data_IF_319157762897
#
_entry.id   IF_319157762897
#
_cell.length_a   1.000
_cell.length_b   1.000
_cell.length_c   1.000
_cell.angle_alpha   90.00
_cell.angle_beta   90.00
_cell.angle_gamma   90.00
#
_symmetry.space_group_name_H-M   'P 1'
#
loop_
_entity.id
_entity.type
_entity.pdbx_description
1 polymer ?
#
# COMPACT_ATOMS: atom_id res chain seq x y z
N UNK A 1 0.67 -8.00 5.54
CA UNK A 1 0.83 -6.98 7.24
C UNK A 1 2.20 -6.50 7.38
N UNK A 2 1.93 -5.23 7.20
CA UNK A 2 2.99 -4.22 6.72
C UNK A 2 3.10 -3.62 8.23
N UNK A 3 4.22 -3.51 8.95
CA UNK A 3 4.24 -3.26 10.21
C UNK A 3 4.28 -1.54 10.42
N UNK A 4 3.75 -0.87 9.47
CA UNK A 4 4.31 0.76 9.09
C UNK A 4 2.91 1.38 8.67
N UNK A 5 2.01 0.64 8.72
CA UNK A 5 0.86 1.10 7.72
C UNK A 5 0.05 1.56 8.94
N UNK A 6 0.06 1.16 10.32
CA UNK A 6 -0.63 1.66 10.99
C UNK A 6 0.03 2.24 12.35
N UNK A 7 1.41 2.59 12.20
CA UNK A 7 2.01 3.34 13.17
C UNK A 7 2.52 5.11 12.97
N UNK A 8 2.72 4.82 11.54
CA UNK A 8 3.17 6.37 10.74
C UNK A 8 1.76 6.73 10.26
N UNK A 9 0.92 8.01 11.07
CA UNK A 9 -0.42 8.33 10.18
C UNK A 9 0.00 9.15 9.11
N UNK A 10 1.04 9.32 8.61
CA UNK A 10 1.46 9.86 7.54
C UNK A 10 2.27 9.61 6.61
N UNK A 11 1.89 9.46 5.24
CA UNK A 11 3.16 9.02 4.18
C UNK A 11 4.46 9.21 4.15
N UNK A 12 4.74 10.32 5.00
CA UNK A 12 6.09 11.49 4.83
C UNK A 12 6.55 10.22 5.73
N UNK A 13 6.10 10.00 6.74
CA UNK A 13 6.64 9.92 7.82
C UNK A 13 7.37 8.29 7.91
N UNK A 14 6.36 7.11 7.04
CA UNK A 14 6.47 6.08 6.79
C UNK A 14 7.32 6.05 5.76
N UNK A 15 7.48 6.67 5.04
CA UNK A 15 8.40 6.49 4.12
C UNK A 15 9.86 6.86 4.36
N UNK A 16 10.16 7.37 5.94
CA UNK A 16 11.19 7.70 6.30
C UNK A 16 11.55 6.05 7.22
N UNK A 17 10.58 5.81 7.90
CA UNK A 17 10.98 4.54 8.29
C UNK A 17 11.13 3.53 7.68
N UNK A 18 10.28 3.34 6.53
CA UNK A 18 10.73 1.92 5.47
C UNK A 18 12.12 2.28 4.50
N UNK A 19 13.08 3.87 4.79
CA UNK A 19 14.13 3.82 4.17
C UNK A 19 15.21 3.78 5.75
N UNK A 20 14.69 3.93 6.92
CA UNK A 20 15.87 4.01 8.05
C UNK A 20 15.58 2.18 8.04
N UNK A 21 14.35 1.30 8.01
CA UNK A 21 14.91 -0.16 8.27
C UNK A 21 15.54 -0.57 7.29
N UNK A 22 15.14 -0.48 6.00
CA UNK A 22 16.10 -0.54 4.51
C UNK A 22 17.62 -0.38 4.82
N UNK A 23 17.72 0.70 5.05
CA UNK A 23 19.42 0.88 5.82
C UNK A 23 20.07 0.38 7.14
N UNK A 24 19.24 -0.27 8.03
CA UNK A 24 19.14 -1.76 8.91
C UNK A 24 19.56 -2.64 8.21
N UNK A 25 18.92 -2.95 7.89
CA UNK A 25 18.89 -4.29 6.83
C UNK A 25 20.26 -4.64 6.17
N UNK A 26 21.32 -3.77 5.59
CA UNK A 26 21.35 -3.47 4.21
C UNK A 26 23.30 -3.08 5.58
N UNK A 27 23.04 -2.43 6.54
CA UNK A 27 24.36 -2.84 7.76
C UNK A 27 24.34 -4.26 8.35
N UNK A 28 23.33 -4.66 8.27
CA UNK A 28 23.37 -6.16 8.96
C UNK A 28 23.74 -6.95 7.84
N UNK A 29 23.95 -6.70 6.27
CA UNK A 29 24.15 -7.78 5.23
C UNK A 29 23.18 -8.05 4.43
N UNK A 30 22.43 -7.75 5.17
CA UNK A 30 20.56 -8.28 4.32
C UNK A 30 20.44 -7.70 3.41
N UNK A 31 20.48 -7.68 2.08
CA UNK A 31 19.60 -7.13 0.90
C UNK A 31 18.67 -7.64 1.35
N UNK A 32 17.43 -7.05 0.83
CA UNK A 32 16.12 -7.62 0.39
C UNK A 32 15.36 -7.72 -1.07
N UNK A 33 16.00 -8.85 -1.16
CA UNK A 33 15.54 -9.10 -2.54
C UNK A 33 14.11 -9.17 -2.89
N UNK A 34 13.66 -9.12 -4.03
CA UNK A 34 12.36 -8.70 -4.28
C UNK A 34 11.33 -7.56 -4.60
N UNK A 35 10.03 -8.13 -4.61
CA UNK A 35 9.31 -6.90 -4.33
C UNK A 35 8.74 -6.76 -3.13
N UNK A 36 8.92 -6.91 -1.54
CA UNK A 36 8.87 -6.99 -0.70
C UNK A 36 9.01 -6.07 0.09
N UNK A 37 8.34 -5.13 0.49
CA UNK A 37 8.40 -4.10 1.62
C UNK A 37 9.06 -4.01 2.72
N UNK A 38 10.53 -3.43 3.28
CA UNK A 38 11.12 -3.89 3.98
C UNK A 38 10.41 -4.24 5.65
N UNK A 39 9.02 -3.69 5.85
CA UNK A 39 8.30 -3.82 6.86
C UNK A 39 7.52 -4.78 6.68
N UNK A 40 7.77 -5.76 5.74
CA UNK A 40 6.81 -7.00 5.79
C UNK A 40 7.65 -7.79 6.97
N UNK A 41 6.77 -8.53 8.05
CA UNK A 41 7.16 -9.26 9.52
C UNK A 41 7.93 -10.05 9.03
N UNK A 42 7.48 -11.41 8.24
CA UNK A 42 8.89 -12.23 8.06
C UNK A 42 10.02 -11.92 8.04
N UNK A 43 10.25 -10.66 6.52
CA UNK A 43 11.94 -10.14 6.42
C UNK A 43 12.48 -8.91 7.67
N UNK A 44 11.62 -8.75 8.43
CA UNK A 44 11.72 -7.93 9.62
C UNK A 44 11.94 -8.86 10.70
N UNK A 45 11.81 -10.13 10.75
CA UNK A 45 12.15 -11.15 11.82
C UNK A 45 13.13 -12.04 11.04
N UNK A 46 13.41 -11.82 10.39
CA UNK A 46 14.99 -12.66 9.63
C UNK A 46 16.17 -11.76 9.82
N UNK A 47 15.24 -10.21 9.69
CA UNK A 47 16.74 -9.30 9.96
C UNK A 47 16.92 -9.35 11.68
N UNK A 48 15.94 -9.06 12.43
CA UNK A 48 16.13 -9.68 14.13
C UNK A 48 16.98 -11.01 14.34
N UNK A 49 16.78 -11.92 13.88
CA UNK A 49 17.45 -13.14 13.79
C UNK A 49 18.86 -13.12 13.14
N UNK A 50 19.42 -11.67 12.88
CA UNK A 50 21.06 -11.68 12.45
C UNK A 50 21.39 -11.05 13.99
N UNK A 51 20.43 -10.59 14.49
CA UNK A 51 20.71 -9.12 15.82
C UNK A 51 21.42 -10.15 16.97
N UNK A 52 22.26 -9.67 18.40
CA UNK A 52 22.62 -10.19 19.11
C UNK A 52 21.36 -10.32 20.45
N UNK A 53 21.02 -10.90 20.94
CA UNK A 53 19.61 -12.03 21.83
C UNK A 53 19.18 -10.56 22.27
N UNK A 54 19.37 -9.27 23.14
CA UNK A 54 19.30 -8.21 23.45
C UNK A 54 18.52 -7.18 22.79
N UNK A 55 19.39 -6.99 21.58
CA UNK A 55 19.06 -5.82 19.93
C UNK A 55 17.93 -6.38 19.64
N UNK A 56 17.64 -7.49 19.53
CA UNK A 56 16.60 -8.80 18.79
C UNK A 56 15.48 -8.12 19.09
N UNK A 57 15.22 -8.35 20.93
CA UNK A 57 14.01 -8.15 21.94
C UNK A 57 13.67 -6.49 21.67
N UNK A 58 14.80 -5.49 21.48
CA UNK A 58 14.71 -4.32 21.41
C UNK A 58 13.99 -4.09 19.88
N UNK A 59 14.63 -4.17 19.00
CA UNK A 59 14.35 -3.79 17.61
C UNK A 59 12.56 -4.87 17.58
N UNK A 60 12.39 -5.81 18.12
CA UNK A 60 10.63 -6.75 18.14
C UNK A 60 10.14 -5.64 18.99
N UNK A 61 10.35 -4.65 19.56
CA UNK A 61 9.40 -4.00 20.92
C UNK A 61 9.24 -2.66 20.22
N UNK A 62 9.62 -2.78 18.75
CA UNK A 62 9.63 -1.02 18.08
C UNK A 62 8.30 -1.62 17.73
N UNK A 63 7.81 -2.53 16.93
CA UNK A 63 6.10 -3.04 16.11
C UNK A 63 5.44 -3.52 17.38
N UNK A 64 5.74 -3.22 18.65
CA UNK A 64 5.42 -3.92 19.70
C UNK A 64 3.43 -3.84 19.98
N UNK A 65 3.06 -2.71 19.76
CA UNK A 65 1.29 -2.13 19.41
C UNK A 65 0.60 -3.10 18.47
N UNK A 66 1.69 -3.15 17.58
CA UNK A 66 1.05 -3.93 16.10
C UNK A 66 0.87 -4.97 16.74
N UNK A 67 2.54 -5.93 17.02
CA UNK A 67 2.13 -7.71 17.25
C UNK A 67 1.19 -7.87 18.32
N UNK A 68 0.87 -6.56 19.50
CA UNK A 68 -0.46 -7.14 20.39
C UNK A 68 -1.76 -6.87 19.68
N UNK A 69 -1.58 -5.92 18.70
CA UNK A 69 -2.94 -5.99 18.09
C UNK A 69 -3.60 -6.82 17.22
N UNK A 70 -2.27 -7.32 16.64
CA UNK A 70 -2.61 -8.59 15.69
C UNK A 70 -2.29 -10.14 16.42
N UNK A 71 -2.26 -9.88 17.58
CA UNK A 71 -2.14 -11.28 18.54
C UNK A 71 -3.22 -11.29 19.05
N UNK A 72 -3.84 -10.22 19.14
CA UNK A 72 -5.51 -10.16 19.86
C UNK A 72 -6.63 -10.44 18.45
N UNK A 73 -6.36 -9.54 17.46
CA UNK A 73 -7.36 -10.39 16.64
C UNK A 73 -7.71 -11.81 16.21
N UNK A 74 -6.08 -12.46 15.98
CA UNK A 74 -5.80 -13.75 15.55
C UNK A 74 -6.70 -14.52 16.85
N UNK A 75 -6.35 -14.06 17.97
CA UNK A 75 -6.93 -14.83 18.97
C UNK A 75 -8.50 -15.02 18.92
N UNK A 76 -9.31 -13.87 18.43
CA UNK A 76 -10.46 -13.62 18.76
C UNK A 76 -10.90 -14.50 17.47
N UNK A 77 -10.30 -14.82 16.52
CA UNK A 77 -10.57 -15.71 15.07
C UNK A 77 -10.11 -16.81 15.21
N UNK A 78 -9.76 -17.13 16.52
CA UNK A 78 -9.67 -18.76 16.88
C UNK A 78 -8.61 -19.40 15.45
N UNK A 79 -7.72 -18.47 15.30
CA UNK A 79 -6.36 -18.78 14.11
C UNK A 79 -5.22 -19.47 14.70
N UNK A 80 -4.85 -20.59 14.34
CA UNK A 80 -3.81 -21.39 14.47
C UNK A 80 -2.40 -20.10 15.11
N UNK A 81 -2.09 -19.37 14.76
CA UNK A 81 -1.13 -18.21 14.33
C UNK A 81 -1.45 -17.25 15.88
N UNK A 82 -2.43 -17.25 16.47
CA UNK A 82 -2.57 -16.68 17.59
C UNK A 82 -1.24 -17.04 18.45
N UNK A 83 -1.35 -18.24 19.30
CA UNK A 83 0.14 -18.52 20.06
C UNK A 83 1.27 -17.62 19.54
N UNK A 84 1.61 -17.88 18.22
CA UNK A 84 2.92 -17.32 17.59
C UNK A 84 3.08 -16.34 17.67
N UNK A 85 1.74 -15.29 17.45
CA UNK A 85 1.84 -13.50 17.82
C UNK A 85 2.12 -13.29 18.95
N UNK A 86 1.54 -14.25 20.48
CA UNK A 86 1.66 -14.32 21.66
C UNK A 86 3.02 -14.36 22.31
N UNK A 87 3.92 -15.08 21.75
CA UNK A 87 5.12 -15.75 21.77
C UNK A 87 5.92 -14.80 21.29
N UNK A 88 5.58 -13.83 19.95
CA UNK A 88 6.28 -12.46 19.57
C UNK A 88 6.27 -11.44 20.73
N UNK A 89 5.20 -11.46 21.03
CA UNK A 89 5.35 -10.02 22.64
C UNK A 89 5.73 -11.15 23.13
N UNK A 90 5.65 -12.48 24.06
CA UNK A 90 6.43 -12.47 25.38
C UNK A 90 7.77 -12.36 24.76
N UNK A 91 8.79 -12.18 23.84
CA UNK A 91 9.97 -12.40 23.34
C UNK A 91 10.23 -11.01 23.49
N UNK A 92 9.16 -9.98 22.81
CA UNK A 92 9.54 -8.54 22.98
C UNK A 92 9.45 -7.56 24.10
N UNK A 93 9.02 -8.79 24.95
CA UNK A 93 8.27 -7.97 26.65
C UNK A 93 7.46 -7.14 26.79
N UNK A 94 6.64 -7.16 25.44
CA UNK A 94 5.50 -5.74 25.66
C UNK A 94 4.07 -6.54 26.54
N UNK A 95 3.82 -5.32 26.36
CA UNK A 95 2.21 -5.80 27.92
C UNK A 95 1.45 -5.64 26.74
N UNK A 96 0.10 -6.81 26.62
CA UNK A 96 -1.07 -7.08 26.04
C UNK A 96 -2.23 -5.96 27.31
N UNK A 97 -1.90 -4.80 27.31
CA UNK A 97 -3.40 -4.07 27.41
C UNK A 97 -4.19 -3.29 26.90
N UNK A 98 -5.47 -3.40 26.79
CA UNK A 98 -6.74 -3.00 26.28
C UNK A 98 -6.12 -2.24 25.17
N UNK A 99 -5.46 -0.73 25.19
CA UNK A 99 -5.07 -0.23 24.37
C UNK A 99 -4.54 -0.34 23.13
N UNK A 100 -3.50 -1.39 23.32
CA UNK A 100 -2.70 -1.95 22.46
C UNK A 100 -3.51 -2.84 21.54
N UNK A 101 -4.36 -3.85 21.92
CA UNK A 101 -5.07 -4.82 21.58
C UNK A 101 -5.93 -3.55 20.46
N UNK A 102 -6.85 -2.58 20.87
CA UNK A 102 -7.44 -2.19 19.75
C UNK A 102 -6.71 -0.86 19.21
N UNK A 103 -5.65 -1.27 18.87
CA UNK A 103 -4.76 -0.12 18.18
C UNK A 103 -4.64 -0.15 16.53
N UNK A 104 -5.13 -1.43 15.93
CA UNK A 104 -5.58 -1.16 14.68
C UNK A 104 -6.81 -1.15 14.47
N UNK A 105 -7.70 -0.89 13.43
CA UNK A 105 -8.80 -0.23 13.10
C UNK A 105 -9.35 -1.99 12.86
N UNK A 106 -10.46 -2.12 13.32
CA UNK A 106 -11.54 -3.46 12.75
C UNK A 106 -11.41 -3.98 11.06
N UNK A 107 -11.02 -5.05 11.18
CA UNK A 107 -10.66 -5.88 9.90
C UNK A 107 -12.04 -5.47 8.95
N UNK A 108 -12.20 -4.95 8.19
CA UNK A 108 -12.98 -5.43 6.91
C UNK A 108 -12.78 -6.40 6.63
N UNK A 109 -13.36 -7.38 7.18
CA UNK A 109 -13.27 -9.01 6.81
C UNK A 109 -14.57 -9.72 6.21
N UNK A 110 -14.95 -9.49 5.37
CA UNK A 110 -16.09 -9.98 4.57
C UNK A 110 -16.01 -11.42 4.99
N UNK A 111 -17.28 -12.05 5.76
CA UNK A 111 -17.05 -13.52 6.44
C UNK A 111 -18.15 -14.32 5.39
N UNK A 112 -18.49 -13.46 4.03
CA UNK A 112 -18.96 -14.41 2.95
C UNK A 112 -18.61 -13.92 1.77
N UNK A 113 -18.60 -14.83 0.33
CA UNK A 113 -18.34 -14.30 -0.77
C UNK A 113 -19.33 -13.51 -1.26
N UNK A 114 -20.61 -13.05 -0.31
CA UNK A 114 -22.06 -12.36 -0.86
C UNK A 114 -21.73 -10.97 -0.35
N UNK A 115 -20.80 -11.27 0.73
CA UNK A 115 -20.31 -9.53 1.26
C UNK A 115 -19.20 -8.93 0.33
N UNK A 116 -17.86 -10.16 0.32
CA UNK A 116 -17.07 -9.63 -0.74
C UNK A 116 -17.69 -9.06 -2.07
N UNK A 117 -18.23 -9.75 -2.88
CA UNK A 117 -18.96 -9.36 -3.82
C UNK A 117 -19.66 -8.19 -3.57
N UNK A 118 -20.36 -7.53 -3.05
CA UNK A 118 -21.03 -6.64 -2.43
C UNK A 118 -20.00 -5.03 -1.90
N UNK A 119 -18.83 -5.56 -1.48
CA UNK A 119 -17.84 -4.15 -1.13
C UNK A 119 -17.21 -4.43 -2.38
N UNK A 120 -16.72 -5.09 -3.46
CA UNK A 120 -16.30 -4.99 -4.92
C UNK A 120 -17.14 -4.33 -5.43
N UNK A 121 -18.61 -4.14 -5.67
CA UNK A 121 -19.19 -3.62 -6.33
C UNK A 121 -19.54 -2.44 -6.16
N UNK A 122 -19.67 -1.87 -5.08
CA UNK A 122 -19.58 -0.32 -4.83
C UNK A 122 -18.30 0.05 -5.20
N UNK A 123 -17.23 -0.78 -5.37
CA UNK A 123 -15.89 0.15 -6.11
C UNK A 123 -15.93 -0.41 -7.90
N UNK A 124 -17.48 -0.17 -8.21
CA UNK A 124 -17.51 0.16 -9.78
C UNK A 124 -16.83 1.15 -10.40
N UNK A 125 -15.89 1.84 -10.69
CA UNK A 125 -15.15 2.63 -11.47
C UNK A 125 -15.86 2.78 -12.98
N UNK A 126 -16.75 3.42 -12.82
CA UNK A 126 -18.01 3.39 -14.23
C UNK A 126 -16.62 4.03 -15.21
N UNK A 127 -15.95 3.01 -16.24
CA UNK A 127 -15.94 3.43 -17.13
C UNK A 127 -17.21 3.44 -18.13
N UNK A 128 -17.78 4.44 -18.24
CA UNK A 128 -18.67 4.71 -18.95
C UNK A 128 -19.56 5.98 -19.37
N UNK A 129 -19.59 6.32 -20.71
CA UNK A 129 -21.22 7.18 -21.30
C UNK A 129 -20.71 8.89 -21.78
N UNK A 130 -19.86 9.00 -20.25
CA UNK A 130 -19.92 10.62 -20.25
C UNK A 130 -18.55 10.54 -21.29
N UNK A 131 -17.59 9.72 -21.41
CA UNK A 131 -16.33 9.83 -22.79
C UNK A 131 -16.99 9.59 -24.05
N UNK A 132 -18.00 9.50 -24.34
CA UNK A 132 -18.64 9.21 -25.96
C UNK A 132 -18.89 10.69 -26.34
N UNK A 133 -18.27 11.24 -27.01
CA UNK A 133 -18.88 12.76 -27.25
C UNK A 133 -19.87 12.35 -28.58
N UNK A 134 -20.49 12.93 -28.52
CA UNK A 134 -22.04 13.36 -29.22
C UNK A 134 -21.41 13.15 -30.97
N UNK A 135 -21.84 11.93 -31.60
CA UNK A 135 -21.43 11.80 -32.90
C UNK A 135 -22.11 12.78 -33.68
N UNK A 136 -23.28 13.63 -32.88
CA UNK A 136 -23.86 15.06 -33.83
C UNK A 136 -23.25 16.11 -33.07
N UNK A 137 -22.57 16.07 -31.73
CA UNK A 137 -21.69 17.04 -31.41
C UNK A 137 -20.99 17.52 -31.91
N UNK A 138 -21.25 19.26 -33.10
CA UNK A 138 -20.32 19.82 -33.72
C UNK A 138 -19.40 20.15 -33.00
N UNK A 139 -18.45 19.68 -32.88
CA UNK A 139 -17.42 19.92 -32.11
C UNK A 139 -16.14 21.66 -32.62
N UNK A 140 -16.53 22.73 -32.61
CA UNK A 140 -16.43 23.53 -33.40
C UNK A 140 -14.68 23.52 -34.13
N UNK A 141 -13.69 23.10 -33.23
CA UNK A 141 -12.58 22.82 -33.08
C UNK A 141 -12.03 21.77 -34.28
N UNK A 142 -13.06 20.64 -34.76
CA UNK A 142 -13.02 19.68 -35.82
C UNK A 142 -13.61 20.32 -36.98
N UNK A 143 -14.68 21.17 -36.94
CA UNK A 143 -15.12 21.66 -38.35
C UNK A 143 -13.83 22.93 -38.90
N UNK A 144 -12.93 23.69 -37.81
CA UNK A 144 -12.01 24.25 -38.32
C UNK A 144 -10.28 24.00 -38.31
N UNK A 145 -10.53 22.51 -38.18
CA UNK A 145 -9.13 21.32 -38.74
C UNK A 145 -9.84 21.17 -40.12
N UNK A 146 -10.71 20.66 -40.62
CA UNK A 146 -11.17 20.24 -41.54
C UNK A 146 -11.15 21.30 -42.71
N UNK A 147 -11.40 22.50 -42.27
CA UNK A 147 -11.60 23.42 -43.38
C UNK A 147 -10.69 23.50 -43.95
N UNK A 148 -9.54 24.16 -43.14
CA UNK A 148 -8.12 24.22 -43.10
C UNK A 148 -7.34 23.14 -44.23
N UNK A 149 -7.86 22.05 -43.71
CA UNK A 149 -6.98 20.91 -44.56
C UNK A 149 -8.02 20.80 -46.29
N UNK A 150 -8.95 21.49 -46.51
CA UNK A 150 -9.85 21.53 -47.51
C UNK A 150 -9.37 22.47 -48.43
N UNK A 151 -8.62 23.67 -47.67
CA UNK A 151 -8.10 24.79 -48.58
C UNK A 151 -6.65 24.40 -49.00
N UNK A 152 -6.73 23.90 -50.47
CA UNK A 152 -5.39 23.53 -50.69
C UNK A 152 -4.77 25.33 -51.31
N UNK A 153 -3.62 25.08 -50.42
CA UNK A 153 -2.89 26.64 -51.49
C UNK A 153 -2.81 26.36 -52.58
N UNK A 154 -3.61 27.92 -53.37
CA UNK A 154 -3.41 27.93 -54.66
C UNK A 154 -1.76 28.29 -54.94
N UNK A 155 -0.90 27.64 -55.75
CA UNK A 155 0.53 27.91 -56.16
C UNK A 155 0.48 29.04 -57.13
N UNK A 156 0.71 30.34 -56.24
CA UNK A 156 0.86 31.23 -57.08
C UNK A 156 2.15 31.93 -56.78
N UNK A 157 2.96 32.25 -58.18
CA UNK A 157 4.19 33.55 -58.23
C UNK A 157 5.69 33.30 -58.08
N UNK A 158 5.84 33.21 -59.38
CA UNK A 158 5.69 34.43 -60.08
C UNK A 158 7.58 35.32 -60.02
N UNK A 159 8.46 34.94 -60.38
CA UNK A 159 9.27 36.23 -61.41
C UNK A 159 10.26 36.97 -60.18
N UNK A 160 11.49 37.34 -59.94
CA UNK A 160 11.80 38.48 -60.01
C UNK A 160 12.59 38.43 -60.89
N UNK A 161 12.39 39.96 -61.14
CA UNK A 161 13.54 40.78 -61.48
C UNK A 161 13.43 42.23 -61.33
#
# INVERSE_FOLDING_TARGET
>A
MHLFEHVHGESRDRGQAMVDLRERYLAAGLEPTGNELPDYLPLFLDYCSTLPDEAARDMLAEPGVVLVALAARLADKGSDYAPLFALLCDIAGVEMDEEAKSALPPAEDPESLEELDAQWEEEEIRFGAEAVPDPNAACPKVGQMLDRMRETPATQSSARS
#
